data_IF_472978037707
#
_entry.id   IF_472978037707
#
_cell.length_a   1.000
_cell.length_b   1.000
_cell.length_c   1.000
_cell.angle_alpha   90.00
_cell.angle_beta   90.00
_cell.angle_gamma   90.00
#
_symmetry.space_group_name_H-M   'P 1'
#
loop_
_entity.id
_entity.type
_entity.pdbx_description
1 polymer ?
#
# COMPACT_ATOMS: atom_id res chain seq x y z
N UNK A 1 30.97 13.50 -35.01
CA UNK A 1 29.96 13.80 -35.62
C UNK A 1 28.86 13.81 -36.14
N UNK A 2 27.47 14.31 -36.23
CA UNK A 2 26.11 15.00 -36.77
C UNK A 2 25.66 12.87 -36.32
N UNK A 3 24.64 12.79 -35.92
CA UNK A 3 23.24 14.06 -35.96
C UNK A 3 21.84 14.04 -35.18
N UNK A 4 22.05 15.02 -34.27
CA UNK A 4 21.01 15.61 -33.37
C UNK A 4 19.77 15.33 -34.74
N UNK A 5 19.20 14.48 -34.47
CA UNK A 5 17.47 14.32 -35.04
C UNK A 5 16.55 14.72 -34.15
N UNK A 6 16.02 16.18 -34.25
CA UNK A 6 15.46 16.62 -34.07
C UNK A 6 14.17 16.53 -34.39
N UNK A 7 13.54 15.21 -33.62
CA UNK A 7 12.24 14.84 -34.07
C UNK A 7 11.20 15.05 -32.46
N UNK A 8 10.05 15.58 -32.22
CA UNK A 8 9.44 15.81 -31.24
C UNK A 8 8.66 14.50 -31.14
N UNK A 9 9.63 13.26 -30.44
CA UNK A 9 9.07 12.51 -30.28
C UNK A 9 9.69 12.48 -28.65
N UNK A 10 8.81 11.76 -28.01
CA UNK A 10 8.76 11.32 -26.15
C UNK A 10 10.31 10.58 -26.32
N UNK A 11 11.11 10.95 -25.47
CA UNK A 11 12.76 10.62 -24.99
C UNK A 11 12.03 9.68 -23.74
N UNK A 12 12.77 8.39 -23.70
CA UNK A 12 12.46 7.87 -22.41
C UNK A 12 14.03 7.65 -22.27
N UNK A 13 14.35 7.93 -21.08
CA UNK A 13 15.10 7.57 -19.94
C UNK A 13 14.94 6.68 -19.34
N UNK A 14 16.17 5.76 -18.81
CA UNK A 14 16.57 4.95 -17.55
C UNK A 14 16.68 5.77 -16.18
N UNK A 15 16.02 5.84 -15.46
CA UNK A 15 15.54 6.37 -14.19
C UNK A 15 16.18 5.84 -12.83
N UNK A 16 15.43 4.80 -12.92
CA UNK A 16 15.79 3.85 -11.63
C UNK A 16 15.54 2.08 -11.43
N UNK A 17 16.26 1.53 -10.73
CA UNK A 17 15.82 -0.08 -10.70
C UNK A 17 15.50 -0.26 -8.89
N UNK A 18 15.01 -0.97 -8.50
CA UNK A 18 14.72 -1.46 -7.28
C UNK A 18 14.46 -3.30 -7.07
N UNK A 19 15.42 -3.93 -6.26
CA UNK A 19 15.77 -4.81 -6.57
C UNK A 19 16.81 -5.78 -5.93
N UNK A 20 17.11 -6.88 -6.28
CA UNK A 20 18.19 -7.44 -5.85
C UNK A 20 19.12 -7.63 -7.05
N UNK A 21 20.75 -7.06 -6.91
CA UNK A 21 21.58 -7.20 -7.89
C UNK A 21 22.23 -8.77 -8.50
N UNK A 22 21.88 -9.44 -7.43
CA UNK A 22 22.17 -10.96 -7.56
C UNK A 22 20.97 -11.51 -8.58
N UNK A 23 21.98 -12.58 -9.37
CA UNK A 23 20.74 -13.42 -9.97
C UNK A 23 19.92 -14.52 -8.99
N UNK A 24 20.31 -14.65 -7.82
CA UNK A 24 19.30 -15.50 -6.80
C UNK A 24 18.04 -14.43 -6.05
N UNK A 25 17.30 -14.32 -6.89
CA UNK A 25 16.22 -13.77 -6.71
C UNK A 25 14.85 -14.78 -5.94
N UNK A 26 14.65 -14.64 -4.74
CA UNK A 26 13.63 -15.63 -3.64
C UNK A 26 12.36 -15.43 -4.80
N UNK A 27 12.19 -16.29 -5.20
CA UNK A 27 10.42 -16.67 -5.71
C UNK A 27 9.27 -15.68 -5.04
N UNK A 28 9.12 -15.41 -3.60
CA UNK A 28 8.55 -14.72 -2.64
C UNK A 28 8.77 -13.21 -3.54
N UNK A 29 9.85 -13.07 -3.33
CA UNK A 29 10.09 -11.42 -4.03
C UNK A 29 9.52 -11.24 -5.30
N UNK A 30 9.35 -11.94 -6.60
CA UNK A 30 8.99 -11.70 -7.29
C UNK A 30 7.48 -10.65 -7.53
N UNK A 31 8.05 -9.98 -8.13
CA UNK A 31 6.89 -8.69 -8.43
C UNK A 31 6.16 -9.77 -9.47
N UNK A 32 4.63 -9.45 -8.91
CA UNK A 32 3.60 -10.13 -9.73
C UNK A 32 2.74 -8.75 -10.44
N UNK A 33 2.60 -7.72 -9.66
CA UNK A 33 1.82 -6.38 -10.05
C UNK A 33 1.99 -5.16 -9.90
N UNK A 34 2.26 -4.31 -11.06
CA UNK A 34 2.74 -2.64 -10.81
C UNK A 34 1.49 -2.21 -10.78
N UNK A 35 1.12 -0.94 -10.49
CA UNK A 35 0.28 0.22 -10.53
C UNK A 35 0.28 1.44 -9.92
N UNK A 36 0.88 2.48 -10.80
CA UNK A 36 0.54 4.01 -10.35
C UNK A 36 -1.00 4.08 -9.76
N UNK A 37 -0.95 5.13 -8.35
CA UNK A 37 -2.06 6.18 -8.48
C UNK A 37 -2.85 6.86 -9.52
N UNK A 38 -3.75 7.67 -9.38
CA UNK A 38 -4.01 8.47 -10.09
C UNK A 38 -3.40 9.74 -10.21
N UNK A 39 -2.55 10.28 -9.34
CA UNK A 39 -1.69 11.48 -9.43
C UNK A 39 -0.21 11.05 -9.81
N UNK A 40 -0.45 9.74 -9.96
CA UNK A 40 1.44 9.34 -10.55
C UNK A 40 2.36 9.50 -9.37
N UNK A 41 1.93 10.20 -8.00
CA UNK A 41 2.82 9.87 -7.01
C UNK A 41 3.46 9.33 -6.09
N UNK A 42 2.58 8.01 -6.51
CA UNK A 42 2.60 6.79 -6.01
C UNK A 42 2.50 5.72 -6.65
N UNK A 43 3.37 4.71 -6.26
CA UNK A 43 3.04 3.43 -7.13
C UNK A 43 2.98 2.20 -6.12
N UNK A 44 2.45 1.30 -6.23
CA UNK A 44 2.02 0.26 -6.00
C UNK A 44 2.41 -1.20 -6.33
N UNK A 45 3.91 -2.03 -5.78
CA UNK A 45 4.00 -3.35 -6.48
C UNK A 45 3.57 -4.24 -5.36
N UNK A 46 2.73 -5.40 -6.08
CA UNK A 46 2.78 -6.87 -5.51
C UNK A 46 3.41 -7.53 -5.71
N UNK A 47 4.34 -8.68 -5.04
CA UNK A 47 4.88 -10.05 -5.10
C UNK A 47 4.08 -11.42 -5.08
N UNK A 48 5.16 -11.71 -5.00
CA UNK A 48 4.37 -13.85 -5.34
C UNK A 48 4.35 -14.15 -3.79
N UNK A 49 4.41 -13.29 -2.97
CA UNK A 49 4.36 -13.45 -1.41
C UNK A 49 3.58 -12.89 -0.51
N UNK A 50 2.85 -12.34 -1.42
CA UNK A 50 1.38 -11.79 -0.95
C UNK A 50 1.95 -10.18 -0.28
N UNK A 51 3.04 -9.74 -0.69
CA UNK A 51 3.42 -8.36 0.13
C UNK A 51 3.27 -7.14 -1.08
N UNK A 52 2.40 -6.11 -0.06
CA UNK A 52 2.63 -5.03 -1.18
C UNK A 52 3.33 -3.79 -0.55
N UNK A 53 4.59 -3.17 -1.47
CA UNK A 53 5.64 -1.91 -1.41
C UNK A 53 5.19 -1.35 -2.12
N UNK A 54 4.62 0.02 -1.77
CA UNK A 54 4.52 1.11 -2.04
C UNK A 54 5.19 2.41 -2.30
N UNK A 55 5.73 2.65 -2.75
CA UNK A 55 6.62 3.91 -3.44
C UNK A 55 6.45 4.99 -3.44
N UNK A 56 6.59 6.39 -2.79
CA UNK A 56 6.09 7.78 -2.92
C UNK A 56 7.30 8.58 -3.59
N UNK A 57 6.97 9.22 -4.64
CA UNK A 57 7.98 10.11 -5.22
C UNK A 57 8.23 11.25 -4.16
N UNK A 58 9.69 11.55 -4.14
CA UNK A 58 10.33 12.67 -3.96
C UNK A 58 9.57 13.84 -3.84
N UNK A 59 8.84 14.76 -2.95
CA UNK A 59 8.71 15.93 -3.16
C UNK A 59 9.57 17.22 -3.77
N UNK A 60 9.83 17.59 -4.39
CA UNK A 60 11.21 18.46 -4.93
C UNK A 60 10.88 19.33 -4.22
N UNK A 61 11.95 20.26 -3.50
CA UNK A 61 12.32 21.97 -3.65
C UNK A 61 12.08 22.60 -4.29
N UNK A 62 11.02 23.60 -4.78
CA UNK A 62 10.35 23.96 -6.08
C UNK A 62 11.24 25.25 -6.47
N UNK A 63 12.03 24.50 -6.81
CA UNK A 63 13.73 25.47 -7.58
C UNK A 63 14.01 24.81 -8.96
N UNK A 64 13.27 23.49 -8.95
CA UNK A 64 13.58 23.04 -10.59
C UNK A 64 13.07 22.20 -11.17
N UNK A 65 12.50 22.88 -12.49
CA UNK A 65 11.34 22.63 -13.02
C UNK A 65 11.51 21.36 -13.73
N UNK A 66 12.45 20.51 -13.34
CA UNK A 66 13.23 19.30 -14.72
C UNK A 66 13.58 18.54 -14.18
N UNK A 67 13.35 18.09 -12.40
CA UNK A 67 13.92 16.96 -12.28
C UNK A 67 12.67 15.98 -11.94
N UNK A 68 12.62 14.79 -12.09
CA UNK A 68 11.40 14.27 -12.28
C UNK A 68 11.91 13.34 -10.30
N UNK A 69 11.14 13.38 -9.43
CA UNK A 69 11.43 13.20 -8.43
C UNK A 69 11.50 11.61 -8.34
N UNK A 70 12.50 10.71 -7.63
CA UNK A 70 12.96 9.32 -7.09
C UNK A 70 11.79 9.05 -6.55
N UNK A 71 11.30 7.63 -7.15
CA UNK A 71 10.21 6.86 -6.16
C UNK A 71 11.14 6.15 -4.91
N UNK A 72 10.77 6.62 -3.56
CA UNK A 72 11.47 5.88 -2.41
C UNK A 72 10.44 5.22 -1.50
N UNK A 73 10.85 4.05 -0.88
CA UNK A 73 9.66 3.11 -0.16
C UNK A 73 9.33 3.91 0.62
N UNK A 74 7.66 3.64 0.75
CA UNK A 74 7.01 4.92 1.62
C UNK A 74 5.72 3.84 2.35
N UNK A 75 5.95 2.43 2.25
CA UNK A 75 5.05 2.06 2.78
C UNK A 75 5.29 0.09 2.73
N UNK A 76 5.49 -1.19 3.19
CA UNK A 76 5.25 -2.35 2.69
C UNK A 76 4.81 -2.87 3.90
N UNK A 77 3.83 -3.74 3.68
CA UNK A 77 2.27 -5.04 4.55
C UNK A 77 2.42 -5.82 3.94
N UNK A 78 2.35 -6.60 4.38
CA UNK A 78 1.64 -8.40 4.22
C UNK A 78 0.17 -8.00 4.21
N UNK A 79 -0.27 -8.14 2.40
CA UNK A 79 -1.85 -8.26 2.39
C UNK A 79 -2.60 -9.50 2.57
N UNK A 80 -1.93 -10.75 1.85
CA UNK A 80 -2.67 -11.80 1.56
C UNK A 80 -1.53 -12.60 2.16
N UNK A 81 -1.61 -13.96 2.71
CA UNK A 81 -0.95 -14.98 3.29
C UNK A 81 -1.91 -16.25 2.69
N UNK A 82 -0.58 -17.48 2.63
CA UNK A 82 -1.16 -18.88 2.21
C UNK A 82 -2.75 -19.21 2.69
N UNK A 83 -3.78 -19.38 2.09
CA UNK A 83 -4.93 -19.62 2.78
C UNK A 83 -5.39 -21.74 2.20
N UNK A 84 -5.72 -22.24 2.57
CA UNK A 84 -6.18 -23.43 1.96
C UNK A 84 -7.70 -23.95 2.66
N UNK A 85 -8.56 -23.91 1.32
CA UNK A 85 -9.95 -24.52 1.35
C UNK A 85 -9.69 -25.78 1.55
N UNK A 86 -10.27 -26.65 2.82
CA UNK A 86 -10.31 -28.12 2.80
C UNK A 86 -11.35 -28.75 2.08
N UNK A 87 -12.41 -28.02 2.15
CA UNK A 87 -13.78 -28.77 1.51
C UNK A 87 -14.09 -28.61 -0.26
N UNK A 88 -12.86 -27.97 -0.60
CA UNK A 88 -12.68 -28.01 -2.30
C UNK A 88 -10.97 -28.70 -2.30
N UNK A 89 -9.90 -28.54 -1.27
CA UNK A 89 -8.85 -28.87 -1.34
C UNK A 89 -8.39 -28.56 -1.88
N UNK A 90 -8.42 -26.74 -2.11
CA UNK A 90 -7.66 -25.89 -3.03
C UNK A 90 -7.02 -25.43 -1.92
N UNK A 91 -5.52 -25.00 -2.46
CA UNK A 91 -4.31 -24.11 -2.00
C UNK A 91 -4.99 -22.65 -2.59
N UNK A 92 -4.95 -21.50 -1.58
CA UNK A 92 -5.01 -20.68 -1.96
C UNK A 92 -3.68 -19.28 -2.15
N UNK A 93 -2.86 -19.40 -3.18
CA UNK A 93 -1.75 -18.86 -3.59
C UNK A 93 -1.91 -17.28 -2.75
N UNK A 94 -0.74 -16.75 -1.99
CA UNK A 94 -0.92 -15.33 -1.47
C UNK A 94 -0.76 -14.15 -2.83
N UNK A 95 -0.10 -15.07 -3.70
CA UNK A 95 0.08 -14.05 -4.79
C UNK A 95 -1.14 -13.02 -5.78
N UNK A 96 -0.50 -11.84 -5.42
CA UNK A 96 -1.66 -10.73 -6.17
C UNK A 96 -1.69 -11.45 -7.89
N UNK A 97 -2.78 -10.96 -8.03
CA UNK A 97 -3.16 -10.87 -9.64
C UNK A 97 -3.06 -9.61 -10.31
N UNK A 98 -3.72 -8.99 -9.53
CA UNK A 98 -4.06 -7.03 -9.80
C UNK A 98 -3.83 -6.10 -8.49
N UNK A 99 -3.55 -5.35 -8.39
CA UNK A 99 -3.47 -4.02 -7.96
C UNK A 99 -4.43 -3.17 -8.10
N UNK A 100 -5.13 -2.30 -7.78
CA UNK A 100 -5.72 -1.30 -8.19
C UNK A 100 -6.28 -0.21 -7.04
N UNK A 101 -5.65 1.14 -7.33
CA UNK A 101 -5.53 2.13 -6.78
C UNK A 101 -7.27 2.82 -6.60
N UNK A 102 -7.87 3.36 -5.87
CA UNK A 102 -9.00 4.17 -5.66
C UNK A 102 -8.82 5.34 -5.73
N UNK A 103 -9.65 6.37 -6.29
CA UNK A 103 -9.77 8.00 -6.50
C UNK A 103 -9.58 8.41 -4.82
N UNK A 104 -8.35 9.18 -4.58
CA UNK A 104 -8.30 9.59 -3.28
C UNK A 104 -9.42 10.93 -3.12
N UNK A 105 -10.55 10.53 -1.80
CA UNK A 105 -11.51 11.10 -1.16
C UNK A 105 -10.72 12.27 -0.14
N UNK A 106 -9.97 11.94 0.85
CA UNK A 106 -9.40 12.51 1.32
C UNK A 106 -7.83 12.29 1.74
N UNK A 107 -6.98 12.14 2.59
CA UNK A 107 -5.96 12.70 3.29
C UNK A 107 -5.40 11.12 2.90
N UNK A 108 -6.50 9.91 3.46
CA UNK A 108 -5.86 8.76 3.09
C UNK A 108 -6.29 8.12 1.78
N UNK A 109 -4.93 7.54 1.43
CA UNK A 109 -5.15 6.48 0.30
C UNK A 109 -6.02 5.37 0.44
N UNK A 110 -6.14 4.42 -0.88
CA UNK A 110 -6.78 3.65 -0.62
C UNK A 110 -6.94 2.50 -2.14
N UNK A 111 -6.21 1.09 -1.90
CA UNK A 111 -6.29 0.09 -2.82
C UNK A 111 -6.67 -1.02 -2.91
N UNK A 112 -7.41 -1.65 -3.70
CA UNK A 112 -8.01 -2.77 -4.10
C UNK A 112 -6.94 -3.86 -4.30
N UNK A 113 -6.24 -4.97 -2.95
CA UNK A 113 -5.54 -5.72 -3.32
C UNK A 113 -6.36 -7.04 -3.99
N UNK A 114 -5.74 -7.75 -4.52
CA UNK A 114 -6.33 -9.26 -5.25
C UNK A 114 -5.58 -10.09 -5.36
N UNK A 115 -5.95 -11.53 -4.85
CA UNK A 115 -5.21 -13.12 -5.40
C UNK A 115 -6.58 -13.98 -5.67
N UNK A 116 -5.98 -15.28 -5.39
CA UNK A 116 -7.14 -16.31 -6.77
C UNK A 116 -8.68 -16.04 -6.27
N UNK A 117 -9.06 -15.82 -5.03
CA UNK A 117 -9.96 -15.46 -4.24
C UNK A 117 -10.65 -14.59 -3.62
N UNK A 118 -9.43 -13.60 -3.13
CA UNK A 118 -10.09 -12.64 -2.17
C UNK A 118 -9.37 -11.27 -2.58
N UNK A 119 -10.45 -10.60 -2.60
CA UNK A 119 -10.27 -9.15 -3.21
C UNK A 119 -10.28 -8.06 -1.74
N UNK A 120 -9.10 -7.66 -0.87
CA UNK A 120 -8.94 -6.65 0.15
C UNK A 120 -8.92 -5.28 -0.63
N UNK A 121 -9.73 -4.43 0.69
CA UNK A 121 -9.59 -3.21 0.57
C UNK A 121 -9.27 -2.41 1.63
N UNK A 122 -7.70 -1.73 1.37
CA UNK A 122 -6.89 -1.68 2.38
C UNK A 122 -6.80 0.38 2.45
N UNK A 123 -6.27 0.76 3.39
CA UNK A 123 -6.27 2.22 4.00
C UNK A 123 -5.03 2.54 4.52
N UNK A 124 -4.36 3.39 3.55
CA UNK A 124 -3.15 3.72 3.85
C UNK A 124 -3.51 5.00 3.98
N UNK A 125 -2.61 5.45 5.49
CA UNK A 125 -2.82 6.79 5.99
C UNK A 125 -1.42 7.26 6.78
N UNK A 126 -1.14 8.27 6.59
CA UNK A 126 -0.27 9.47 7.61
C UNK A 126 -0.76 9.38 9.23
N UNK A 127 0.35 9.56 10.08
CA UNK A 127 -0.31 9.87 11.17
C UNK A 127 0.98 10.65 11.55
N UNK A 128 0.63 11.69 12.10
CA UNK A 128 1.55 12.91 13.08
C UNK A 128 1.68 13.19 14.16
N UNK A 129 0.38 12.10 14.61
CA UNK A 129 0.24 12.88 16.58
C UNK A 129 0.01 11.58 17.10
N UNK A 130 0.55 11.15 18.43
CA UNK A 130 0.15 10.62 18.95
C UNK A 130 -0.61 10.84 20.16
N UNK A 131 -1.31 10.24 20.91
CA UNK A 131 -2.35 10.58 22.27
C UNK A 131 -1.38 10.10 23.35
N UNK A 132 -1.25 10.94 24.39
CA UNK A 132 -0.78 10.80 25.75
C UNK A 132 -1.83 11.14 26.99
N UNK A 133 -1.41 10.97 27.96
CA UNK A 133 -2.10 11.31 29.36
C UNK A 133 -3.17 10.54 29.51
N UNK A 134 -2.81 9.22 29.55
CA UNK A 134 -4.14 8.31 30.04
C UNK A 134 -4.37 8.09 31.71
N UNK A 135 -4.89 7.76 32.22
CA UNK A 135 -4.99 7.61 33.38
C UNK A 135 -4.62 6.84 34.23
N UNK A 136 -4.74 5.44 33.56
CA UNK A 136 -4.55 3.98 33.96
C UNK A 136 -2.87 4.04 33.18
N UNK A 137 -2.45 4.67 32.19
CA UNK A 137 -1.19 3.97 31.43
C UNK A 137 -0.07 4.99 31.66
N UNK A 138 1.22 4.71 32.51
CA UNK A 138 1.82 5.66 32.79
C UNK A 138 3.12 5.52 31.16
N UNK A 139 3.90 6.40 31.26
CA UNK A 139 4.47 6.33 30.25
C UNK A 139 5.75 5.75 29.55
N UNK A 140 5.82 4.78 31.00
CA UNK A 140 6.90 3.33 30.66
C UNK A 140 5.74 2.13 30.65
N UNK A 141 5.22 2.72 30.41
CA UNK A 141 3.50 1.28 30.00
C UNK A 141 3.23 0.38 30.79
N UNK A 142 3.81 0.84 32.24
CA UNK A 142 2.87 0.22 33.20
C UNK A 142 1.39 0.87 33.41
N UNK A 143 0.76 -0.23 34.36
CA UNK A 143 -0.58 0.03 34.49
C UNK A 143 -0.95 0.75 36.06
N UNK A 144 -1.07 1.18 36.30
CA UNK A 144 -2.17 2.52 37.16
C UNK A 144 -2.77 1.44 37.74
N UNK A 145 -3.03 1.14 39.33
CA UNK A 145 -3.77 0.51 39.80
C UNK A 145 -5.28 1.90 39.73
N UNK A 146 -6.92 1.65 39.04
CA UNK A 146 -7.37 2.22 39.11
C UNK A 146 -7.97 3.22 40.20
N UNK A 147 -8.02 2.00 41.96
CA UNK A 147 -7.91 3.44 43.27
C UNK A 147 -7.17 4.40 43.33
N UNK A 148 -6.06 4.32 42.54
CA UNK A 148 -4.97 5.53 43.23
C UNK A 148 -5.10 6.83 41.90
N UNK A 149 -6.20 6.63 41.42
CA UNK A 149 -6.44 7.79 40.32
C UNK A 149 -7.65 8.68 41.16
N UNK A 150 -6.94 9.74 41.83
CA UNK A 150 -8.13 10.42 42.10
C UNK A 150 -8.74 12.21 41.49
N UNK A 151 -8.28 11.96 39.94
CA UNK A 151 -8.55 12.84 39.07
C UNK A 151 -8.63 12.65 37.88
N UNK A 152 -9.61 12.90 37.21
CA UNK A 152 -9.34 12.56 35.48
C UNK A 152 -8.98 13.24 34.49
N UNK A 153 -8.17 12.89 33.57
CA UNK A 153 -7.49 13.66 32.61
C UNK A 153 -7.81 13.06 31.25
N UNK A 154 -7.96 13.95 30.42
CA UNK A 154 -8.49 13.92 28.79
C UNK A 154 -7.55 13.78 28.33
N UNK A 155 -7.09 12.06 27.72
CA UNK A 155 -5.79 12.81 26.66
C UNK A 155 -5.64 13.52 25.64
N UNK A 156 -4.57 14.12 25.59
CA UNK A 156 -4.24 14.82 24.45
C UNK A 156 -3.23 14.63 23.58
N UNK A 157 -3.48 14.87 22.37
CA UNK A 157 -2.75 14.74 21.37
C UNK A 157 -1.70 15.59 21.38
N UNK A 158 -0.23 14.80 21.01
CA UNK A 158 1.38 15.61 20.60
C UNK A 158 1.65 14.82 19.49
N UNK A 159 2.94 15.90 18.96
CA UNK A 159 3.21 15.88 17.21
C UNK A 159 4.44 14.69 17.81
N UNK A 160 4.45 13.75 16.90
CA UNK A 160 5.51 13.04 16.55
C UNK A 160 5.52 12.24 15.18
N UNK A 161 6.79 11.68 14.75
CA UNK A 161 7.38 11.59 13.35
C UNK A 161 6.68 11.06 12.79
N UNK A 162 6.15 11.90 11.24
CA UNK A 162 5.26 10.59 10.45
C UNK A 162 5.23 9.41 10.46
N UNK A 163 4.13 8.64 10.42
CA UNK A 163 4.27 7.46 10.54
C UNK A 163 3.30 6.92 9.61
N UNK A 164 3.37 5.94 8.57
CA UNK A 164 2.18 5.43 7.83
C UNK A 164 1.81 4.39 8.28
N UNK A 165 0.32 4.27 8.73
CA UNK A 165 -0.74 3.07 8.66
C UNK A 165 -1.12 2.56 7.91
N UNK A 166 -0.95 1.55 7.54
CA UNK A 166 -2.06 0.65 6.40
C UNK A 166 -3.07 -0.45 7.27
N UNK A 167 -4.42 -0.42 7.20
CA UNK A 167 -5.04 -1.24 7.80
C UNK A 167 -6.05 -1.66 6.23
N UNK A 168 -6.29 -2.84 6.63
CA UNK A 168 -7.38 -3.67 6.16
C UNK A 168 -9.18 -3.05 6.51
N UNK A 169 -10.05 -3.07 5.37
CA UNK A 169 -11.24 -1.97 5.61
C UNK A 169 -11.75 -3.24 5.60
N UNK A 170 -12.14 -4.12 4.84
CA UNK A 170 -13.13 -4.64 3.79
C UNK A 170 -12.02 -5.59 3.24
N UNK A 171 -12.73 -7.22 3.37
CA UNK A 171 -12.38 -8.64 2.85
C UNK A 171 -13.49 -9.46 1.97
N UNK A 172 -13.68 -9.27 0.44
CA UNK A 172 -14.54 -9.80 -0.56
C UNK A 172 -14.01 -10.96 -0.76
N UNK A 173 -14.51 -11.74 0.10
CA UNK A 173 -14.18 -13.27 0.12
C UNK A 173 -14.86 -14.58 -0.40
N UNK A 174 -14.63 -15.37 -1.32
CA UNK A 174 -16.43 -16.45 -1.28
C UNK A 174 -17.31 -16.54 -2.47
N UNK A 175 -17.14 -14.74 -3.13
CA UNK A 175 -17.89 -14.39 -4.71
C UNK A 175 -17.12 -15.28 -6.02
N UNK A 176 -16.07 -15.93 -5.95
CA UNK A 176 -16.26 -16.43 -7.54
C UNK A 176 -15.79 -17.66 -6.53
N UNK A 177 -15.73 -18.58 -8.38
CA UNK A 177 -16.07 -20.12 -7.91
C UNK A 177 -14.64 -20.52 -8.78
N UNK A 178 -13.82 -19.58 -9.71
CA UNK A 178 -12.69 -19.80 -10.70
C UNK A 178 -11.40 -18.82 -9.71
N UNK A 179 -10.69 -18.33 -10.51
CA UNK A 179 -9.14 -17.83 -10.24
C UNK A 179 -9.60 -16.81 -10.96
N UNK A 180 -9.74 -15.58 -9.61
CA UNK A 180 -9.82 -13.88 -10.19
C UNK A 180 -8.94 -13.42 -10.79
N UNK A 181 -8.96 -13.19 -12.30
CA UNK A 181 -7.94 -12.58 -12.80
C UNK A 181 -7.83 -11.43 -12.97
N UNK A 182 -9.24 -10.51 -12.91
CA UNK A 182 -9.63 -9.07 -13.13
C UNK A 182 -9.93 -8.46 -12.27
N UNK A 183 -9.86 -7.05 -12.03
CA UNK A 183 -10.80 -5.95 -11.35
C UNK A 183 -10.90 -4.83 -12.02
N UNK A 184 -11.39 -4.22 -12.33
CA UNK A 184 -11.87 -2.51 -12.51
C UNK A 184 -12.67 -1.37 -11.43
N UNK A 185 -12.61 -0.71 -11.02
CA UNK A 185 -13.55 0.45 -10.62
C UNK A 185 -14.29 0.78 -11.28
N UNK A 186 -15.56 0.92 -10.24
CA UNK A 186 -16.32 1.68 -11.75
C UNK A 186 -16.16 3.56 -10.94
N UNK A 187 -17.08 3.98 -12.04
CA UNK A 187 -16.67 5.17 -12.23
C UNK A 187 -17.97 6.31 -10.83
N UNK A 188 -18.79 5.52 -10.69
CA UNK A 188 -19.42 5.82 -9.38
C UNK A 188 -18.80 5.72 -8.09
N UNK A 189 -17.90 5.71 -7.65
CA UNK A 189 -16.87 5.97 -6.90
C UNK A 189 -16.97 5.40 -5.19
N UNK A 190 -18.18 4.11 -5.83
CA UNK A 190 -18.60 3.49 -4.76
C UNK A 190 -18.48 1.30 -5.21
N UNK A 191 -18.66 1.28 -6.41
CA UNK A 191 -18.69 -0.15 -6.67
C UNK A 191 -17.00 -0.05 -7.66
N UNK A 192 -17.14 -1.99 -7.69
CA UNK A 192 -16.30 -2.42 -7.96
C UNK A 192 -16.88 -3.85 -9.29
N UNK A 193 -15.71 -4.51 -9.95
CA UNK A 193 -16.53 -5.42 -10.74
C UNK A 193 -14.87 -6.34 -10.81
N UNK A 194 -14.79 -7.34 -10.36
CA UNK A 194 -14.33 -8.63 -10.31
C UNK A 194 -14.58 -9.47 -11.10
N UNK A 195 -13.46 -10.14 -12.27
CA UNK A 195 -14.02 -11.54 -13.03
C UNK A 195 -12.69 -12.78 -12.59
N UNK A 196 -13.33 -13.56 -13.04
CA UNK A 196 -12.71 -15.07 -13.20
C UNK A 196 -12.51 -15.86 -14.19
#
# INVERSE_FOLDING_TARGET
MAGAVGGNYIQWYFSQVKGAVDDDVAEADIISTVEFNHSGESLATGDKGGRVVIFQQEQENKTQMHRRGEYNVYSTFQSHEPEFDYLKSLEIEEKFNKIRWLPQKNAAQFLLSINDKTNKLWKIFERDKTSEGYNLKEEDGQYRDPTTVTTLWVPVFRPMDLMVEVSPRRIFANAHTYHINSISINSDYETYLSAD
#
